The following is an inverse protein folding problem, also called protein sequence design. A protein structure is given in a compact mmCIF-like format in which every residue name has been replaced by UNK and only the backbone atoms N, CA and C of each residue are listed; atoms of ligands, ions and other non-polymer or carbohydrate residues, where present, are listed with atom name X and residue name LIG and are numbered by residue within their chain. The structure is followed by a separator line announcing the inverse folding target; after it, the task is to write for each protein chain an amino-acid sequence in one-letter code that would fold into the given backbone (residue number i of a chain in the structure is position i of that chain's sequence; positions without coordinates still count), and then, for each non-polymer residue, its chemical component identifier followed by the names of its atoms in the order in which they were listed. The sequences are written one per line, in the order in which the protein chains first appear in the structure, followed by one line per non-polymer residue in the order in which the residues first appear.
data_IF_106971513556
#
_entry.id   IF_106971513556
#
_cell.length_a   1.000
_cell.length_b   1.000
_cell.length_c   1.000
_cell.angle_alpha   90.00
_cell.angle_beta   90.00
_cell.angle_gamma   90.00
#
_symmetry.space_group_name_H-M   'P 1'
#
loop_
_entity.id
_entity.type
_entity.pdbx_description
1 polymer ?
#
# COMPACT_ATOMS: atom_id res chain seq x y z
N UNK A 1 8.36 -13.94 -4.05
CA UNK A 1 8.64 -12.82 -4.40
C UNK A 1 7.02 -12.34 -4.73
N UNK A 2 7.19 -10.90 -4.39
CA UNK A 2 5.73 -10.07 -4.17
C UNK A 2 5.11 -9.67 -5.58
N UNK A 3 4.00 -9.78 -6.43
CA UNK A 3 3.56 -8.91 -7.03
C UNK A 3 2.91 -7.89 -7.14
N UNK A 4 3.16 -6.86 -7.44
CA UNK A 4 2.38 -5.22 -7.24
C UNK A 4 1.50 -4.99 -7.91
N UNK A 5 0.39 -4.99 -7.97
CA UNK A 5 -1.10 -4.49 -9.15
C UNK A 5 -1.36 -3.33 -9.14
N UNK A 6 -2.08 -2.46 -10.13
CA UNK A 6 -2.44 -1.19 -9.32
C UNK A 6 -4.22 -1.39 -10.48
N UNK A 7 -5.08 -1.26 -9.55
CA UNK A 7 -6.14 -1.86 -10.30
C UNK A 7 -7.13 -0.20 -10.10
N UNK A 8 -7.59 -0.04 -11.17
CA UNK A 8 -9.13 1.08 -11.56
C UNK A 8 -10.21 0.48 -11.86
N UNK A 9 -11.11 0.77 -10.75
CA UNK A 9 -12.08 0.00 -10.59
C UNK A 9 -13.26 1.33 -10.38
N UNK A 10 -15.00 0.41 -10.36
CA UNK A 10 -15.80 1.17 -10.26
C UNK A 10 -15.86 1.55 -8.76
N UNK A 11 -16.04 3.11 -8.06
CA UNK A 11 -16.59 3.28 -6.51
C UNK A 11 -18.09 2.55 -6.65
N UNK A 12 -18.11 1.58 -5.93
CA UNK A 12 -19.19 0.76 -5.89
C UNK A 12 -19.14 -0.54 -5.14
N UNK A 13 -20.47 -0.45 -4.37
CA UNK A 13 -20.36 -1.21 -3.45
C UNK A 13 -20.37 -2.74 -3.87
N UNK A 14 -19.70 -3.96 -3.08
CA UNK A 14 -19.34 -4.99 -3.70
C UNK A 14 -18.30 -5.25 -4.64
N UNK A 15 -17.54 -4.25 -5.04
CA UNK A 15 -16.15 -4.42 -6.20
C UNK A 15 -15.32 -4.92 -5.48
N UNK A 16 -15.17 -4.50 -3.93
CA UNK A 16 -13.58 -4.73 -3.29
C UNK A 16 -14.04 -6.02 -3.02
N UNK A 17 -15.15 -6.46 -2.56
CA UNK A 17 -15.45 -7.92 -2.20
C UNK A 17 -15.86 -9.20 -3.28
N UNK A 18 -15.93 -8.74 -4.89
CA UNK A 18 -15.42 -9.21 -6.17
C UNK A 18 -14.07 -9.51 -6.33
N UNK A 19 -13.46 -8.86 -6.09
CA UNK A 19 -12.24 -8.55 -5.85
C UNK A 19 -10.95 -9.85 -4.91
N UNK A 20 -11.50 -9.67 -3.68
CA UNK A 20 -11.48 -10.36 -2.50
C UNK A 20 -11.76 -11.80 -2.85
N UNK A 21 -12.75 -12.33 -3.48
CA UNK A 21 -13.24 -13.14 -2.97
C UNK A 21 -12.46 -13.88 -4.75
N UNK A 22 -12.12 -13.13 -5.56
CA UNK A 22 -11.24 -13.58 -6.80
C UNK A 22 -10.04 -14.01 -6.24
N UNK A 23 -9.24 -13.45 -5.87
CA UNK A 23 -7.83 -13.56 -4.92
C UNK A 23 -7.93 -14.62 -4.64
N UNK A 24 -8.99 -14.99 -3.41
CA UNK A 24 -9.18 -16.40 -2.36
C UNK A 24 -9.73 -17.59 -3.10
N UNK A 25 -10.65 -17.27 -3.82
CA UNK A 25 -10.54 -18.50 -4.96
C UNK A 25 -9.39 -19.65 -6.00
N UNK A 26 -8.35 -18.23 -5.90
CA UNK A 26 -7.54 -18.56 -6.65
C UNK A 26 -6.33 -19.05 -5.66
N UNK A 27 -6.44 -19.23 -4.73
CA UNK A 27 -5.64 -19.51 -3.42
C UNK A 27 -4.73 -18.53 -3.25
N UNK A 28 -4.20 -17.59 -3.83
CA UNK A 28 -3.56 -16.58 -3.56
C UNK A 28 -3.93 -15.38 -1.77
N UNK A 29 -2.29 -15.46 -1.43
CA UNK A 29 -2.04 -14.71 0.03
C UNK A 29 -2.40 -13.02 0.05
N UNK A 30 -2.83 -12.49 -0.07
CA UNK A 30 -2.81 -10.56 -0.18
C UNK A 30 -1.72 -10.42 1.18
N UNK A 31 -0.72 -9.34 0.73
CA UNK A 31 0.06 -9.06 1.20
C UNK A 31 -0.58 -7.99 1.90
N UNK A 32 -0.93 -6.25 1.07
CA UNK A 32 -1.71 -5.65 1.38
C UNK A 32 -2.42 -4.71 0.52
N UNK A 33 -3.55 -4.36 0.89
CA UNK A 33 -4.72 -3.45 0.11
C UNK A 33 -4.40 -2.08 0.71
N UNK A 34 -4.57 -1.78 -0.17
CA UNK A 34 -4.58 0.13 -0.37
C UNK A 34 -5.93 0.87 -1.41
N UNK A 35 -6.64 0.81 -1.08
CA UNK A 35 -7.98 1.23 -1.72
C UNK A 35 -8.19 3.03 -1.40
N UNK A 36 -8.57 4.05 -2.63
CA UNK A 36 -8.78 5.31 -2.62
C UNK A 36 -9.38 5.94 -3.59
N UNK A 37 -9.98 6.99 -3.79
CA UNK A 37 -10.72 7.84 -4.62
C UNK A 37 -9.38 7.84 -5.52
N UNK A 38 -9.95 8.18 -6.94
CA UNK A 38 -9.20 8.97 -7.69
C UNK A 38 -9.32 10.58 -8.18
N UNK A 39 -8.94 11.17 -8.77
CA UNK A 39 -8.94 12.52 -9.28
C UNK A 39 -10.32 12.54 -10.47
N UNK A 40 -11.02 11.21 -10.76
CA UNK A 40 -11.78 10.95 -11.11
C UNK A 40 -13.72 10.29 -10.15
N UNK A 41 -14.47 11.11 -10.55
CA UNK A 41 -15.70 10.49 -9.78
C UNK A 41 -16.01 9.21 -10.26
N UNK A 42 -16.41 8.55 -8.81
CA UNK A 42 -16.83 7.34 -9.68
C UNK A 42 -16.02 6.33 -9.64
N UNK A 43 -14.50 6.32 -9.71
CA UNK A 43 -13.29 5.77 -10.01
C UNK A 43 -12.40 5.33 -8.53
N UNK A 44 -12.15 4.27 -7.91
CA UNK A 44 -11.69 3.95 -6.95
C UNK A 44 -10.17 3.23 -7.58
N UNK A 45 -9.15 3.44 -6.93
CA UNK A 45 -7.73 3.21 -7.51
C UNK A 45 -7.38 2.27 -6.21
N UNK A 46 -6.82 1.35 -6.87
CA UNK A 46 -6.46 0.00 -5.32
C UNK A 46 -4.82 -0.02 -5.80
N UNK A 47 -3.93 -0.50 -4.75
CA UNK A 47 -3.03 -1.17 -4.81
C UNK A 47 -3.04 -2.32 -3.93
N UNK A 48 -3.05 -3.49 -4.73
CA UNK A 48 -2.96 -4.67 -4.21
C UNK A 48 -1.47 -5.86 -4.46
N UNK A 49 -0.91 -5.81 -3.10
CA UNK A 49 -0.04 -6.62 -3.19
C UNK A 49 -0.29 -7.97 -2.80
N UNK A 50 0.34 -9.16 -3.57
CA UNK A 50 -0.10 -10.64 -3.60
C UNK A 50 1.83 -11.10 -3.40
N UNK A 51 1.48 -12.02 -2.61
CA UNK A 51 2.84 -12.78 -2.41
C UNK A 51 2.42 -14.07 -3.01
N UNK A 52 3.06 -14.44 -4.50
CA UNK A 52 3.52 -15.74 -5.35
C UNK A 52 4.58 -15.34 -5.97
N UNK A 53 5.16 -16.32 -5.64
CA UNK A 53 6.68 -16.93 -6.38
C UNK A 53 6.85 -17.19 -7.85
N UNK A 54 5.38 -17.89 -8.18
CA UNK A 54 5.19 -18.50 -9.87
C UNK A 54 4.84 -17.01 -10.25
N UNK A 55 5.76 -17.22 -11.72
CA UNK A 55 5.41 -16.26 -12.90
C UNK A 55 4.60 -16.63 -13.12
N UNK A 56 3.71 -17.77 -13.67
CA UNK A 56 2.22 -18.34 -14.38
C UNK A 56 1.24 -17.99 -13.26
N UNK A 57 1.38 -18.08 -12.13
CA UNK A 57 0.12 -18.00 -11.65
C UNK A 57 0.20 -16.56 -11.52
N UNK A 58 1.33 -15.58 -11.14
CA UNK A 58 0.85 -14.28 -11.19
C UNK A 58 0.84 -13.63 -12.44
N UNK A 59 0.68 -14.35 -13.72
CA UNK A 59 0.02 -14.11 -14.77
C UNK A 59 -1.92 -14.52 -15.05
N UNK A 60 -1.85 -15.27 -14.48
CA UNK A 60 -3.14 -15.75 -14.16
C UNK A 60 -4.20 -14.80 -13.13
N UNK A 61 -3.52 -14.18 -11.69
CA UNK A 61 -4.31 -13.58 -11.18
C UNK A 61 -4.62 -12.34 -11.51
N UNK A 62 -3.50 -11.41 -12.63
CA UNK A 62 -3.19 -10.35 -13.53
C UNK A 62 -4.33 -10.90 -14.62
N UNK A 63 -4.33 -11.59 -15.56
CA UNK A 63 -5.57 -11.84 -16.45
C UNK A 63 -7.05 -12.38 -15.56
N UNK A 64 -7.50 -12.33 -14.73
CA UNK A 64 -7.74 -12.79 -13.84
C UNK A 64 -9.10 -11.23 -13.62
N UNK A 65 -7.97 -10.63 -12.74
CA UNK A 65 -8.68 -9.25 -12.47
C UNK A 65 -8.58 -8.53 -13.54
N UNK A 66 -8.56 -8.30 -14.82
CA UNK A 66 -8.86 -7.81 -16.04
C UNK A 66 -10.24 -8.40 -16.26
N UNK A 67 -10.36 -9.86 -16.31
CA UNK A 67 -11.87 -9.47 -17.03
C UNK A 67 -12.97 -9.50 -15.64
N UNK A 68 -12.65 -9.02 -14.66
CA UNK A 68 -14.02 -8.22 -13.71
C UNK A 68 -14.50 -7.14 -14.74
N UNK A 69 -15.86 -7.03 -14.52
CA UNK A 69 -16.78 -6.23 -15.32
C UNK A 69 -16.37 -4.63 -14.66
N UNK A 70 -16.30 -5.18 -13.38
CA UNK A 70 -16.09 -3.49 -12.47
C UNK A 70 -14.94 -2.79 -12.37
N UNK A 71 -13.79 -3.55 -12.86
CA UNK A 71 -12.20 -3.19 -13.27
C UNK A 71 -12.20 -2.52 -14.93
N UNK A 72 -12.05 -1.90 -14.73
CA UNK A 72 -11.62 -1.09 -15.86
C UNK A 72 -10.24 -0.95 -16.20
N UNK A 73 -9.13 -1.16 -15.51
CA UNK A 73 -7.75 -1.43 -16.02
C UNK A 73 -6.94 -2.26 -15.04
N UNK A 74 -5.80 -2.76 -15.55
CA UNK A 74 -4.76 -3.79 -13.83
C UNK A 74 -3.52 -2.97 -14.59
N UNK A 75 -2.56 -2.47 -13.93
CA UNK A 75 -1.32 -2.60 -14.44
C UNK A 75 -0.30 -3.37 -13.33
N UNK A 76 0.83 -4.13 -13.92
CA UNK A 76 1.76 -4.71 -13.19
C UNK A 76 2.51 -4.26 -12.43
N UNK A 77 3.00 -3.32 -12.00
CA UNK A 77 3.93 -2.58 -11.27
C UNK A 77 4.93 -3.62 -10.72
N UNK A 78 5.25 -4.81 -10.68
CA UNK A 78 6.09 -5.33 -10.34
C UNK A 78 7.35 -5.09 -10.78
N UNK A 79 7.79 -4.99 -12.15
CA UNK A 79 9.10 -4.95 -12.75
C UNK A 79 9.13 -3.44 -13.58
N UNK A 80 8.06 -2.78 -13.01
CA UNK A 80 8.15 -1.26 -13.72
C UNK A 80 8.59 -0.03 -12.43
N UNK A 81 9.55 1.06 -13.50
CA UNK A 81 9.69 1.91 -12.89
C UNK A 81 8.82 3.10 -11.90
N UNK A 82 8.21 2.57 -10.87
CA UNK A 82 7.68 2.79 -10.05
C UNK A 82 8.12 3.81 -8.40
N UNK A 83 7.08 4.94 -8.14
CA UNK A 83 7.61 5.22 -6.90
C UNK A 83 6.54 4.26 -5.67
N UNK A 84 7.11 3.84 -4.54
CA UNK A 84 6.15 3.23 -3.67
C UNK A 84 6.69 3.67 -2.46
N UNK A 85 5.65 4.02 -1.76
CA UNK A 85 5.48 4.30 -0.53
C UNK A 85 4.48 3.60 0.70
N UNK A 86 4.70 3.55 1.33
CA UNK A 86 4.19 3.21 2.62
C UNK A 86 4.23 4.14 3.82
N UNK A 87 3.05 4.33 4.56
CA UNK A 87 3.05 4.87 6.03
C UNK A 87 2.75 4.04 7.11
N UNK A 88 3.25 4.12 8.09
CA UNK A 88 3.16 3.60 9.41
C UNK A 88 2.77 4.11 10.74
N UNK A 89 1.85 4.09 11.22
CA UNK A 89 1.93 4.16 12.70
C UNK A 89 2.12 3.52 13.82
N UNK A 90 3.45 4.26 15.16
CA UNK A 90 4.10 3.34 15.69
C UNK A 90 4.08 4.11 17.29
N UNK A 91 2.98 3.17 18.05
CA UNK A 91 3.10 3.59 19.19
C UNK A 91 4.40 3.05 20.23
N UNK A 92 5.34 3.46 21.07
CA UNK A 92 6.26 3.04 21.61
C UNK A 92 6.12 3.32 23.24
N UNK A 93 6.59 2.69 23.86
CA UNK A 93 6.74 3.00 25.45
C UNK A 93 7.96 3.69 25.60
N UNK A 94 8.33 4.71 26.08
CA UNK A 94 9.52 5.63 26.03
C UNK A 94 9.72 5.86 27.59
N UNK A 95 11.32 6.10 27.89
CA UNK A 95 11.93 6.71 29.23
C UNK A 95 12.41 8.25 28.68
N UNK A 96 12.50 8.60 29.79
CA UNK A 96 13.38 10.16 29.75
C UNK A 96 14.68 10.08 28.49
N UNK A 97 15.61 8.78 29.00
CA UNK A 97 16.70 9.16 28.38
C UNK A 97 16.70 8.41 26.80
N UNK A 98 15.57 7.81 26.35
CA UNK A 98 15.14 7.50 25.15
C UNK A 98 14.75 8.53 23.99
N UNK A 99 14.56 9.60 24.45
CA UNK A 99 14.31 10.98 23.71
C UNK A 99 15.67 11.38 22.59
N UNK A 100 16.46 11.15 23.02
CA UNK A 100 17.89 11.70 21.78
C UNK A 100 17.85 10.41 20.74
N UNK A 101 18.01 9.53 21.33
CA UNK A 101 17.61 8.46 19.83
C UNK A 101 16.73 8.14 18.94
N UNK A 102 15.70 9.30 19.25
CA UNK A 102 13.95 9.14 18.68
C UNK A 102 14.28 10.24 18.31
N UNK A 103 15.12 11.56 18.44
CA UNK A 103 15.30 12.88 17.49
C UNK A 103 16.24 12.39 16.49
N UNK A 104 17.37 11.57 16.87
CA UNK A 104 18.38 10.93 15.51
C UNK A 104 17.56 10.61 14.66
N UNK A 105 16.53 9.82 14.87
CA UNK A 105 15.57 9.22 13.67
C UNK A 105 14.54 9.94 12.97
N UNK A 106 13.66 10.99 13.50
CA UNK A 106 13.27 12.18 13.19
C UNK A 106 14.29 12.56 12.27
N UNK A 107 15.66 13.18 12.77
CA UNK A 107 16.53 14.42 12.21
C UNK A 107 16.54 13.47 10.34
N UNK A 108 17.03 12.29 10.31
CA UNK A 108 16.81 11.70 9.37
C UNK A 108 15.40 11.71 8.18
N UNK A 109 14.47 12.60 8.65
CA UNK A 109 13.40 12.87 7.80
C UNK A 109 12.06 12.10 7.63
N UNK A 110 12.17 10.79 8.22
CA UNK A 110 11.70 9.98 7.57
C UNK A 110 10.72 9.36 8.58
N UNK A 111 10.47 9.84 9.99
CA UNK A 111 9.80 9.44 10.91
C UNK A 111 9.46 11.01 11.78
N UNK A 112 7.92 11.28 12.09
CA UNK A 112 7.73 12.46 12.72
C UNK A 112 7.03 11.56 14.28
N UNK A 113 7.19 12.54 14.87
CA UNK A 113 6.54 12.76 16.44
C UNK A 113 4.41 13.50 16.04
N UNK A 114 3.92 12.19 16.38
CA UNK A 114 2.71 12.79 16.09
C UNK A 114 1.96 13.33 17.53
N UNK A 115 2.80 12.58 18.64
CA UNK A 115 2.02 12.49 20.15
C UNK A 115 3.24 12.11 20.95
N UNK A 116 2.73 13.21 22.23
CA UNK A 116 4.13 12.54 23.46
C UNK A 116 3.28 12.33 24.43
N UNK A 117 3.62 11.30 25.45
CA UNK A 117 3.29 11.46 27.31
C UNK A 117 4.34 11.08 27.72
N UNK A 118 3.39 11.22 28.59
CA UNK A 118 5.49 11.26 29.97
C UNK A 118 5.96 10.02 29.85
N UNK A 119 5.54 8.48 28.96
CA UNK A 119 5.64 6.84 29.19
C UNK A 119 5.74 6.93 27.94
N UNK A 120 5.01 7.25 26.80
CA UNK A 120 4.85 6.94 25.56
C UNK A 120 4.58 7.72 24.63
N UNK A 121 5.03 7.41 23.11
CA UNK A 121 5.40 8.81 21.93
C UNK A 121 4.55 7.71 20.81
N UNK A 122 3.66 8.28 20.32
CA UNK A 122 3.30 8.23 18.69
C UNK A 122 4.14 8.49 17.58
N UNK A 123 4.76 7.66 16.47
CA UNK A 123 5.08 8.34 15.37
C UNK A 123 4.87 7.88 14.19
N UNK A 124 5.02 8.84 13.34
CA UNK A 124 4.97 8.23 12.21
C UNK A 124 5.79 8.06 11.41
N UNK A 125 6.01 7.08 10.33
CA UNK A 125 6.64 6.69 9.43
C UNK A 125 6.29 7.02 8.01
N UNK A 126 7.42 7.11 7.04
CA UNK A 126 7.27 8.01 5.77
C UNK A 126 8.41 6.76 5.08
N UNK A 127 7.66 6.14 3.80
CA UNK A 127 9.13 6.32 3.17
C UNK A 127 8.90 4.77 1.93
N UNK A 128 9.90 4.68 1.62
CA UNK A 128 9.48 3.08 0.64
C UNK A 128 9.56 2.09 1.90
N UNK A 129 9.67 0.37 1.39
CA UNK A 129 9.13 -0.50 2.24
C UNK A 129 11.04 -0.61 3.43
N UNK A 130 11.75 -0.40 2.28
CA UNK A 130 13.19 -0.55 3.25
C UNK A 130 13.68 0.35 4.16
N UNK A 131 12.80 1.80 3.94
CA UNK A 131 13.13 2.68 4.90
C UNK A 131 12.20 2.80 5.90
N UNK A 132 10.72 2.10 5.56
CA UNK A 132 9.65 1.96 6.69
C UNK A 132 10.24 0.64 7.99
N UNK A 133 10.78 -0.48 7.15
CA UNK A 133 11.67 -1.82 7.75
C UNK A 133 12.27 -1.29 8.38
N UNK A 134 13.91 -0.74 8.02
CA UNK A 134 15.07 0.00 9.22
C UNK A 134 14.20 0.91 10.32
N UNK A 135 12.94 1.76 10.09
CA UNK A 135 12.70 2.58 10.90
C UNK A 135 11.89 1.56 11.96
N UNK A 136 11.06 0.40 11.72
CA UNK A 136 10.10 -0.21 12.67
C UNK A 136 11.53 -0.98 13.23
N UNK A 137 12.15 -1.24 12.62
CA UNK A 137 13.28 -2.69 13.52
C UNK A 137 13.79 -1.19 14.34
N UNK A 138 14.82 -0.52 14.10
CA UNK A 138 15.12 0.38 14.83
C UNK A 138 14.65 1.08 16.44
N UNK A 139 13.46 0.87 16.11
CA UNK A 139 12.06 1.18 17.33
C UNK A 139 11.79 0.25 17.49
N UNK A 140 12.45 -1.60 17.70
CA UNK A 140 12.20 -2.56 18.05
C UNK A 140 13.15 -2.51 19.74
N UNK A 141 14.07 -1.91 19.99
CA UNK A 141 14.80 -1.79 21.03
C UNK A 141 14.14 -0.83 22.27
N UNK A 142 12.43 -0.41 21.59
CA UNK A 142 11.59 0.47 22.47
C UNK A 142 10.69 -0.99 22.39
N UNK A 143 9.91 -0.85 23.65
CA UNK A 143 8.68 -1.46 23.86
C UNK A 143 7.48 -0.88 22.59
N UNK A 144 7.55 -1.14 21.49
CA UNK A 144 5.96 -1.06 20.86
C UNK A 144 4.73 -1.62 21.52
N UNK A 145 4.41 -0.74 21.82
CA UNK A 145 3.02 -0.53 22.00
C UNK A 145 1.82 -1.30 21.68
N UNK A 146 1.93 -0.68 19.83
CA UNK A 146 0.91 -0.90 18.66
C UNK A 146 1.77 -0.32 17.29
N UNK A 147 1.31 -0.85 16.62
CA UNK A 147 1.81 -0.75 15.45
C UNK A 147 0.89 -1.16 14.05
N UNK A 148 0.36 0.55 13.29
CA UNK A 148 -0.50 0.13 12.06
C UNK A 148 0.59 0.24 11.20
N UNK A 149 0.19 -0.08 10.02
CA UNK A 149 1.07 -0.11 8.73
C UNK A 149 -0.35 0.44 7.66
N UNK A 150 -0.19 1.04 6.33
CA UNK A 150 -0.79 1.22 5.26
C UNK A 150 -1.24 0.51 4.38
N UNK A 151 0.36 -0.26 4.49
CA UNK A 151 0.34 -1.22 3.20
C UNK A 151 1.36 -0.52 1.98
N UNK A 152 1.26 -0.88 1.05
CA UNK A 152 2.06 -0.24 -0.31
C UNK A 152 1.30 0.49 -1.05
N UNK A 153 1.78 1.72 -1.48
CA UNK A 153 0.77 2.57 -2.09
C UNK A 153 1.97 2.89 -3.75
N UNK A 154 2.00 2.41 -4.67
CA UNK A 154 2.30 2.54 -6.22
C UNK A 154 2.07 3.43 -6.92
N UNK A 155 2.82 4.26 -7.46
CA UNK A 155 2.40 4.93 -8.42
C UNK A 155 3.48 4.93 -9.71
N UNK A 156 3.46 4.75 -10.96
CA UNK A 156 4.68 4.72 -12.16
C UNK A 156 4.65 5.80 -12.17
N UNK A 157 6.02 5.77 -12.43
CA UNK A 157 7.12 7.52 -12.57
C UNK A 157 7.15 7.35 -14.15
N UNK A 158 6.73 8.66 -14.37
CA UNK A 158 6.97 9.38 -15.75
C UNK A 158 6.07 9.59 -16.48
N UNK A 159 5.33 9.88 -18.03
CA UNK A 159 4.72 10.81 -18.00
C UNK A 159 3.81 9.14 -18.86
N UNK A 160 3.31 8.41 -18.26
CA UNK A 160 3.30 7.29 -19.59
C UNK A 160 1.50 7.62 -19.29
N UNK A 161 1.29 8.18 -21.35
CA UNK A 161 -0.23 7.73 -21.63
C UNK A 161 -0.67 6.74 -21.40
N UNK A 162 -0.09 5.32 -20.67
CA UNK A 162 -0.42 3.92 -20.97
C UNK A 162 -1.00 3.76 -20.13
N UNK A 163 -1.01 4.63 -18.78
CA UNK A 163 -2.00 4.46 -17.40
C UNK A 163 -3.25 5.48 -16.90
N UNK A 164 -3.61 5.93 -18.04
CA UNK A 164 -4.64 6.79 -18.09
C UNK A 164 -6.00 5.57 -18.26
N UNK A 165 -6.61 5.02 -17.24
CA UNK A 165 -7.80 3.87 -17.77
C UNK A 165 -8.31 5.07 -18.95
N UNK A 166 -8.82 4.27 -20.29
CA UNK A 166 -9.43 4.10 -21.04
C UNK A 166 -10.50 3.57 -20.83
N UNK A 167 -11.46 4.99 -20.31
CA UNK A 167 -12.66 4.96 -19.91
C UNK A 167 -13.78 4.59 -21.25
N UNK A 168 -13.25 3.53 -21.78
CA UNK A 168 -14.33 2.54 -22.89
C UNK A 168 -15.71 1.85 -22.16
N UNK A 169 -16.19 2.61 -21.27
CA UNK A 169 -18.00 2.19 -20.85
C UNK A 169 -18.81 2.82 -20.79
N UNK A 170 -19.92 3.68 -21.24
CA UNK A 170 -20.91 4.47 -20.99
C UNK A 170 -20.95 5.28 -19.60
N UNK A 171 -21.02 6.45 -19.54
CA UNK A 171 -21.06 7.01 -18.28
C UNK A 171 -22.70 6.11 -18.17
N UNK A 172 -23.05 6.41 -16.65
CA UNK A 172 -24.22 5.93 -16.52
C UNK A 172 -25.07 6.89 -15.98
N UNK A 173 -26.27 6.47 -17.17
CA UNK A 173 -27.34 7.57 -17.21
C UNK A 173 -27.97 7.84 -15.83
#
# INVERSE_FOLDING_TARGET
MKQTLILFMQDEPGVLNRIASLVRRRNFNIDSIVAGRTEKNGITRMTLVVNEPNKAKRKTIYNNLKKLVDVYDVVDASDENCHIREHALVKVSIKPDDFKEIEDLVSKGNCRVLDHESDSMILELSGNEVTVEKSIAFLKKFKILELLRSGKMAMISGNQKKNKPVLVKSEPK
#
